data_IF_687283965957
#
_entry.id   IF_687283965957
#
_cell.length_a   1.000
_cell.length_b   1.000
_cell.length_c   1.000
_cell.angle_alpha   90.00
_cell.angle_beta   90.00
_cell.angle_gamma   90.00
#
_symmetry.space_group_name_H-M   'P 1'
#
loop_
_entity.id
_entity.type
_entity.pdbx_description
1 polymer ?
#
# COMPACT_ATOMS: atom_id res chain seq x y z
N UNK A 1 3.83 -1.35 -3.33
CA UNK A 1 4.21 -0.35 -2.48
C UNK A 1 4.67 -0.58 -1.29
N UNK A 2 6.07 -0.39 -0.85
CA UNK A 2 6.67 -1.01 0.28
C UNK A 2 7.35 -0.39 1.06
N UNK A 3 7.36 -0.56 2.53
CA UNK A 3 7.45 0.39 3.55
C UNK A 3 9.07 0.98 3.57
N UNK A 4 9.82 1.69 4.23
CA UNK A 4 11.02 2.37 4.18
C UNK A 4 11.68 0.65 5.24
N UNK A 5 12.88 0.12 4.68
CA UNK A 5 13.22 -0.75 4.97
C UNK A 5 12.73 -2.54 4.84
N UNK A 6 11.90 -2.28 3.72
CA UNK A 6 11.67 -3.36 3.36
C UNK A 6 12.51 -4.16 2.48
N UNK A 7 13.22 -5.96 3.01
CA UNK A 7 14.16 -6.32 2.07
C UNK A 7 13.41 -7.35 1.07
N UNK A 8 12.45 -6.88 0.45
CA UNK A 8 12.17 -7.73 -0.55
C UNK A 8 12.84 -7.19 -2.17
N UNK A 9 13.13 -5.91 -2.57
CA UNK A 9 14.25 -5.48 -3.73
C UNK A 9 15.75 -6.86 -3.63
N UNK A 10 15.88 -7.35 -2.38
CA UNK A 10 16.79 -8.25 -2.66
C UNK A 10 16.12 -9.90 -3.67
N UNK A 11 15.12 -10.12 -2.76
CA UNK A 11 14.04 -11.25 -3.79
C UNK A 11 13.88 -10.99 -4.87
N UNK A 12 13.23 -9.51 -5.35
CA UNK A 12 13.19 -9.45 -6.82
C UNK A 12 13.90 -9.31 -7.48
N UNK A 13 15.53 -9.10 -7.45
CA UNK A 13 16.40 -8.57 -8.61
C UNK A 13 16.44 -9.88 -9.66
N UNK A 14 15.76 -10.62 -9.33
CA UNK A 14 15.73 -11.73 -10.85
C UNK A 14 14.03 -11.53 -11.73
N UNK A 15 13.42 -10.61 -11.02
CA UNK A 15 12.03 -10.63 -11.71
C UNK A 15 12.10 -9.16 -12.23
N UNK A 16 11.92 -8.63 -13.65
CA UNK A 16 11.40 -7.72 -14.42
C UNK A 16 10.54 -6.89 -13.45
N UNK A 17 10.49 -6.55 -11.67
CA UNK A 17 9.57 -5.99 -11.26
C UNK A 17 10.23 -4.61 -10.00
N UNK A 18 9.87 -3.78 -10.31
CA UNK A 18 10.21 -2.66 -9.31
C UNK A 18 9.34 -2.09 -8.28
N UNK A 19 9.53 -2.11 -7.26
CA UNK A 19 8.61 -1.61 -6.15
C UNK A 19 8.92 -0.29 -5.57
N UNK A 20 7.92 0.25 -6.19
CA UNK A 20 7.47 1.76 -5.46
C UNK A 20 7.93 2.32 -4.13
N UNK A 21 8.93 2.68 -3.61
CA UNK A 21 9.70 2.53 -2.40
C UNK A 21 10.42 4.36 -2.44
N UNK A 22 10.04 4.94 -1.53
CA UNK A 22 10.39 6.64 -1.77
C UNK A 22 11.82 5.99 -1.44
N UNK A 23 12.73 7.46 -2.57
CA UNK A 23 14.07 7.44 -2.10
C UNK A 23 14.71 8.05 -0.91
N UNK A 24 16.10 7.42 -0.92
CA UNK A 24 17.11 7.46 0.52
C UNK A 24 17.25 9.25 0.18
N UNK A 25 18.25 9.60 1.11
CA UNK A 25 19.27 10.77 1.29
C UNK A 25 20.01 9.56 1.87
N UNK A 26 21.52 9.62 1.57
CA UNK A 26 22.49 8.48 1.87
C UNK A 26 23.69 9.39 1.86
N UNK A 27 24.06 9.84 2.75
CA UNK A 27 25.05 10.86 3.52
C UNK A 27 25.48 11.99 3.02
N UNK A 28 25.18 12.50 2.22
CA UNK A 28 25.25 14.09 1.50
C UNK A 28 24.36 14.29 0.54
N UNK A 29 23.38 15.29 0.95
CA UNK A 29 22.97 16.43 0.33
C UNK A 29 21.76 15.87 -0.21
N UNK A 30 20.60 16.69 0.06
CA UNK A 30 19.35 17.01 -0.89
C UNK A 30 19.05 16.42 -2.30
N UNK A 31 17.24 16.36 -2.47
CA UNK A 31 17.40 15.58 -2.87
C UNK A 31 16.88 16.23 -4.39
N UNK A 32 17.22 15.73 -5.63
CA UNK A 32 17.27 16.02 -6.73
C UNK A 32 15.70 16.85 -6.98
N UNK A 33 15.43 17.67 -7.96
CA UNK A 33 14.11 17.87 -8.29
C UNK A 33 13.09 16.62 -9.12
N UNK A 34 13.82 15.64 -9.65
CA UNK A 34 13.33 14.50 -10.15
C UNK A 34 13.38 13.84 -9.19
N UNK A 35 13.59 13.57 -8.04
CA UNK A 35 13.83 12.58 -6.86
C UNK A 35 12.39 13.45 -6.23
N UNK A 36 12.38 14.45 -6.04
CA UNK A 36 11.12 15.13 -5.52
C UNK A 36 10.58 14.86 -5.61
N UNK A 37 10.08 14.95 -7.13
CA UNK A 37 9.28 14.47 -7.94
C UNK A 37 7.94 13.16 -7.87
N UNK A 38 9.19 12.36 -8.10
CA UNK A 38 8.72 10.74 -7.43
C UNK A 38 8.56 10.85 -6.43
N UNK A 39 9.47 11.44 -5.30
CA UNK A 39 9.03 10.71 -4.12
C UNK A 39 7.73 11.79 -3.91
N UNK A 40 7.20 12.52 -4.02
CA UNK A 40 5.93 13.02 -4.37
C UNK A 40 4.51 12.50 -4.75
N UNK A 41 4.90 11.69 -6.00
CA UNK A 41 3.72 11.01 -6.16
C UNK A 41 4.44 8.91 -5.71
N UNK A 42 5.00 8.81 -4.89
CA UNK A 42 5.09 7.55 -4.11
C UNK A 42 4.43 8.08 -2.70
N UNK A 43 4.10 9.30 -2.50
CA UNK A 43 3.74 10.01 -1.65
C UNK A 43 2.27 9.62 -1.45
N UNK A 44 1.86 10.40 -2.51
CA UNK A 44 0.38 10.48 -2.99
C UNK A 44 -0.26 9.19 -3.20
N UNK A 45 0.61 8.14 -3.60
CA UNK A 45 -0.15 6.58 -3.65
C UNK A 45 -0.16 6.12 -1.95
N UNK A 46 0.72 6.40 -1.16
CA UNK A 46 0.97 6.50 0.15
C UNK A 46 0.00 6.39 0.88
N UNK A 47 -0.45 7.64 0.55
CA UNK A 47 -1.39 8.45 1.35
C UNK A 47 -2.79 7.65 1.08
N UNK A 48 -3.62 7.26 -0.43
CA UNK A 48 -4.42 6.61 -0.85
C UNK A 48 -4.45 4.94 0.11
N UNK A 49 -3.17 4.38 -0.02
CA UNK A 49 -3.36 2.96 0.54
C UNK A 49 -3.59 2.65 2.43
N UNK A 50 -3.05 3.89 2.95
CA UNK A 50 -3.04 4.45 3.95
C UNK A 50 -4.71 4.62 4.37
N UNK A 51 -4.86 5.44 3.46
CA UNK A 51 -6.66 5.68 4.03
C UNK A 51 -7.58 4.29 3.57
N UNK A 52 -7.49 3.72 2.49
CA UNK A 52 -7.82 2.81 2.28
C UNK A 52 -7.60 1.84 3.68
N UNK A 53 -6.75 1.47 4.10
CA UNK A 53 -6.18 0.81 5.29
C UNK A 53 -7.09 0.94 6.50
N UNK A 54 -7.14 2.70 6.87
CA UNK A 54 -7.41 3.33 7.99
C UNK A 54 -9.60 2.90 7.41
N UNK A 55 -9.51 3.13 6.80
CA UNK A 55 -11.30 2.59 6.57
C UNK A 55 -11.75 1.66 7.01
N UNK A 56 -11.01 0.75 6.33
CA UNK A 56 -11.39 -1.13 5.98
C UNK A 56 -11.01 -1.44 8.03
N UNK A 57 -10.30 -0.73 8.46
CA UNK A 57 -10.07 -0.93 10.29
C UNK A 57 -11.39 0.05 11.15
N UNK A 58 -11.95 1.62 10.17
CA UNK A 58 -12.38 1.74 11.01
C UNK A 58 -14.19 1.40 10.91
N UNK A 59 -14.53 0.64 9.98
CA UNK A 59 -15.66 -0.08 9.13
C UNK A 59 -15.72 -1.53 9.79
N UNK A 60 -14.56 -1.81 10.51
CA UNK A 60 -14.75 -3.40 11.34
C UNK A 60 -14.59 -4.58 10.01
N UNK A 61 -14.24 -4.11 8.76
CA UNK A 61 -14.67 -4.92 7.95
C UNK A 61 -14.02 -6.47 7.93
N UNK A 62 -12.78 -6.40 8.52
CA UNK A 62 -11.53 -7.98 8.51
C UNK A 62 -11.45 -7.61 10.26
N UNK A 63 -12.42 -7.22 11.54
CA UNK A 63 -12.36 -6.95 12.77
C UNK A 63 -11.86 -8.89 13.04
N UNK A 64 -13.28 -9.56 12.43
CA UNK A 64 -12.91 -11.02 13.11
C UNK A 64 -12.38 -11.49 12.89
N UNK A 65 -11.86 -13.09 13.27
CA UNK A 65 -11.18 -14.28 13.03
C UNK A 65 -11.81 -14.76 11.86
N UNK A 66 -11.03 -14.76 10.84
CA UNK A 66 -11.10 -15.38 9.59
C UNK A 66 -10.78 -16.99 10.43
N UNK A 67 -11.72 -18.02 9.48
CA UNK A 67 -11.53 -19.12 9.87
C UNK A 67 -10.40 -19.42 8.86
N UNK A 68 -9.63 -20.86 9.23
CA UNK A 68 -9.03 -21.24 8.32
C UNK A 68 -9.61 -22.23 7.22
N UNK A 69 -10.47 -22.68 7.26
CA UNK A 69 -11.18 -22.84 6.42
C UNK A 69 -11.56 -21.93 5.08
N UNK A 70 -11.54 -20.95 5.46
CA UNK A 70 -11.84 -19.49 4.88
C UNK A 70 -10.83 -18.82 4.39
N UNK A 71 -9.43 -19.09 4.51
CA UNK A 71 -8.73 -18.64 4.04
C UNK A 71 -8.02 -18.48 2.83
N UNK A 72 -8.52 -19.74 1.82
CA UNK A 72 -8.57 -19.41 0.10
C UNK A 72 -9.48 -18.36 -0.08
N UNK A 73 -10.38 -17.45 0.48
CA UNK A 73 -11.04 -16.58 -0.08
C UNK A 73 -10.64 -15.01 0.79
N UNK A 74 -9.81 -15.15 1.31
CA UNK A 74 -9.16 -13.77 2.00
C UNK A 74 -9.17 -12.68 1.45
N UNK A 75 -8.40 -12.83 -0.07
CA UNK A 75 -8.67 -11.78 -1.15
C UNK A 75 -9.96 -11.56 -1.40
N UNK A 76 -10.76 -12.34 -1.91
CA UNK A 76 -11.88 -12.30 -1.83
C UNK A 76 -12.72 -11.09 -1.04
N UNK A 77 -12.89 -11.39 -0.08
CA UNK A 77 -13.30 -11.00 0.43
C UNK A 77 -12.60 -9.29 1.06
N UNK A 78 -11.07 -9.34 0.98
CA UNK A 78 -10.44 -7.90 0.81
C UNK A 78 -10.82 -7.23 -0.42
N UNK A 79 -11.30 -7.82 -1.80
CA UNK A 79 -11.26 -6.92 -2.81
C UNK A 79 -12.87 -6.09 -2.70
N UNK A 80 -14.21 -6.82 -2.00
CA UNK A 80 -15.36 -6.59 -1.75
C UNK A 80 -15.33 -5.63 -0.41
N UNK A 81 -14.26 -5.76 0.44
CA UNK A 81 -14.45 -4.69 1.75
C UNK A 81 -13.83 -3.69 0.68
N UNK A 82 -12.87 -3.27 0.05
CA UNK A 82 -12.23 -2.51 -1.02
C UNK A 82 -13.47 -1.72 -1.63
N UNK A 83 -14.69 -2.31 -2.38
CA UNK A 83 -15.27 -1.80 -3.39
C UNK A 83 -16.27 -1.28 -2.19
N UNK A 84 -16.95 -1.76 -1.58
CA UNK A 84 -17.82 -0.91 -0.22
C UNK A 84 -16.91 0.48 0.32
N UNK A 85 -15.55 0.36 0.58
CA UNK A 85 -15.09 1.66 0.60
C UNK A 85 -15.01 2.65 -0.76
N UNK A 86 -15.19 2.18 -1.93
CA UNK A 86 -15.43 2.66 -2.63
C UNK A 86 -16.10 3.57 -2.76
N UNK A 87 -17.33 2.83 -3.00
CA UNK A 87 -18.73 3.44 -3.35
C UNK A 87 -19.07 3.89 -2.18
N UNK A 88 -18.75 3.69 -1.09
CA UNK A 88 -18.89 4.51 0.13
C UNK A 88 -18.24 6.28 -0.41
N UNK A 89 -17.69 6.33 -0.78
CA UNK A 89 -17.19 7.49 -1.27
C UNK A 89 -17.84 8.16 -2.27
N UNK A 90 -18.47 7.50 -2.74
CA UNK A 90 -18.64 8.11 -4.07
C UNK A 90 -20.52 8.69 -3.30
N UNK A 91 -20.55 8.04 -2.31
CA UNK A 91 -21.91 9.14 -2.13
C UNK A 91 -22.18 9.82 -0.91
N UNK A 92 -20.75 10.28 -0.59
CA UNK A 92 -20.43 10.90 0.47
C UNK A 92 -19.85 12.35 0.00
#
# INVERSE_FOLDING_TARGET
>A
MADKGFILNKLLKDTDVSIATPHFLCSDGQFTPSQIEDNQKIASLRIHVERHIKRAKEYRLLQYTVPLSLAGSVNQLWTVANLFDSVQKTIN
#
